data_IF_263650214359
#
_entry.id   IF_263650214359
#
_cell.length_a   1.000
_cell.length_b   1.000
_cell.length_c   1.000
_cell.angle_alpha   90.00
_cell.angle_beta   90.00
_cell.angle_gamma   90.00
#
_symmetry.space_group_name_H-M   'P 1'
#
loop_
_entity.id
_entity.type
_entity.pdbx_description
1 polymer ?
#
# COMPACT_ATOMS: atom_id res chain seq x y z
N UNK A 1 27.61 4.73 15.18
CA UNK A 1 26.23 5.77 15.28
C UNK A 1 25.18 5.29 14.05
N UNK A 2 24.53 4.15 14.23
CA UNK A 2 23.29 4.06 13.12
C UNK A 2 21.98 4.78 13.43
N UNK A 3 22.02 5.46 11.96
CA UNK A 3 21.15 6.63 12.16
C UNK A 3 19.87 5.17 11.98
N UNK A 4 18.63 5.27 12.73
CA UNK A 4 17.69 4.85 12.82
C UNK A 4 16.59 5.17 11.53
N UNK A 5 16.84 4.70 9.92
CA UNK A 5 15.88 4.80 9.39
C UNK A 5 14.63 4.70 9.37
N UNK A 6 13.50 5.70 9.28
CA UNK A 6 12.24 5.27 9.96
C UNK A 6 11.18 4.99 8.97
N UNK A 7 10.38 3.86 9.61
CA UNK A 7 9.82 3.35 9.22
C UNK A 7 7.88 4.26 9.45
N UNK A 8 7.91 5.58 9.78
CA UNK A 8 6.72 6.68 10.09
C UNK A 8 6.10 6.18 9.13
N UNK A 9 4.54 6.25 9.58
CA UNK A 9 3.60 6.25 8.25
C UNK A 9 3.04 5.15 7.30
N UNK A 10 3.67 4.20 7.67
CA UNK A 10 2.98 2.41 7.56
C UNK A 10 1.84 2.01 9.09
N UNK A 11 0.85 1.42 8.13
CA UNK A 11 -0.23 1.45 9.46
C UNK A 11 -0.86 -0.54 8.97
N UNK A 12 -0.68 -0.95 10.09
CA UNK A 12 -1.38 -2.39 9.17
C UNK A 12 -2.69 -1.80 10.05
N UNK A 13 -3.70 -2.50 8.52
CA UNK A 13 -5.18 -2.49 8.69
C UNK A 13 -6.06 -2.10 7.01
N UNK A 14 -6.60 -1.45 7.28
CA UNK A 14 -7.61 -0.95 6.21
C UNK A 14 -6.99 0.78 5.55
N UNK A 15 -6.60 0.45 4.16
CA UNK A 15 -6.17 1.50 3.16
C UNK A 15 -7.60 1.95 2.39
N UNK A 16 -7.43 2.68 1.97
CA UNK A 16 -8.75 3.25 0.57
C UNK A 16 -7.64 3.84 -0.38
N UNK A 17 -8.49 4.34 -1.58
CA UNK A 17 -7.53 5.34 -2.47
C UNK A 17 -8.20 4.71 -3.55
N UNK A 18 -7.50 5.06 -4.48
CA UNK A 18 -7.05 5.19 -6.14
C UNK A 18 -6.04 4.75 -7.05
N UNK A 19 -6.17 4.14 -8.51
CA UNK A 19 -5.46 4.26 -9.20
C UNK A 19 -6.17 4.83 -10.38
N UNK A 20 -4.81 5.50 -10.67
CA UNK A 20 -5.56 5.64 -12.35
C UNK A 20 -4.84 5.20 -13.62
N UNK A 21 -5.92 4.91 -14.77
CA UNK A 21 -5.85 4.19 -16.03
C UNK A 21 -6.31 4.78 -17.13
N UNK A 22 -5.46 5.64 -17.78
CA UNK A 22 -6.03 6.30 -18.77
C UNK A 22 -6.80 7.99 -18.50
N UNK A 23 -6.42 8.53 -17.47
CA UNK A 23 -6.89 9.55 -16.58
C UNK A 23 -7.98 9.54 -16.23
N UNK A 24 -8.79 8.51 -15.75
CA UNK A 24 -9.64 8.02 -14.76
C UNK A 24 -9.29 7.39 -13.74
N UNK A 25 -9.36 7.69 -12.36
CA UNK A 25 -9.63 7.66 -11.25
C UNK A 25 -10.31 6.21 -10.63
N UNK A 26 -10.18 5.18 -10.58
CA UNK A 26 -11.09 4.20 -10.07
C UNK A 26 -10.76 3.48 -8.86
N UNK A 27 -11.69 3.67 -8.21
CA UNK A 27 -11.54 3.34 -6.74
C UNK A 27 -11.39 2.50 -6.29
N UNK A 28 -10.10 1.74 -5.01
CA UNK A 28 -9.53 0.42 -4.47
C UNK A 28 -9.56 0.65 -2.80
N UNK A 29 -9.57 -0.85 -2.45
CA UNK A 29 -10.07 -0.96 -1.12
C UNK A 29 -9.07 -2.09 -0.44
N UNK A 30 -8.18 -2.13 0.29
CA UNK A 30 -7.17 -3.17 0.75
C UNK A 30 -7.21 -3.29 2.15
N UNK A 31 -6.43 -4.55 2.77
CA UNK A 31 -6.08 -4.72 4.04
C UNK A 31 -4.55 -5.05 3.38
N UNK A 32 -3.70 -4.14 4.38
CA UNK A 32 -2.07 -4.22 4.32
C UNK A 32 -1.85 -4.35 5.72
N UNK A 33 -0.34 -5.34 5.70
CA UNK A 33 -0.01 -5.97 6.89
C UNK A 33 1.56 -5.42 6.72
N UNK A 34 2.01 -4.87 7.46
CA UNK A 34 3.19 -4.56 7.60
C UNK A 34 4.25 -5.28 8.60
N UNK A 35 5.58 -6.34 8.46
CA UNK A 35 6.21 -6.49 9.83
C UNK A 35 6.95 -7.53 8.88
N UNK A 36 8.33 -7.22 9.36
CA UNK A 36 9.90 -7.61 8.97
C UNK A 36 10.32 -6.75 7.53
N UNK A 37 10.23 -6.27 6.90
CA UNK A 37 10.83 -5.45 5.52
C UNK A 37 9.51 -5.59 5.09
N UNK A 38 8.32 -6.83 5.43
CA UNK A 38 7.12 -7.29 3.94
C UNK A 38 5.94 -7.04 4.20
N UNK A 39 5.58 -6.24 3.31
CA UNK A 39 4.25 -5.76 2.98
C UNK A 39 3.42 -7.06 2.51
N UNK A 40 2.08 -7.46 2.65
CA UNK A 40 0.98 -8.09 2.95
C UNK A 40 -0.19 -7.86 2.87
N UNK A 41 -1.15 -8.35 1.85
CA UNK A 41 -2.39 -8.09 2.09
C UNK A 41 -3.54 -8.32 0.86
N UNK A 42 -4.79 -8.17 0.82
CA UNK A 42 -5.52 -8.49 0.56
C UNK A 42 -6.92 -7.10 -0.23
N UNK A 43 -7.46 -7.75 -1.00
CA UNK A 43 -8.20 -6.40 -1.46
C UNK A 43 -9.62 -6.78 -2.42
N UNK A 44 -10.22 -5.99 -2.55
CA UNK A 44 -10.72 -6.21 -4.07
C UNK A 44 -11.32 -4.70 -4.69
N UNK A 45 -11.53 -4.41 -6.38
CA UNK A 45 -12.02 -3.61 -6.68
C UNK A 45 -12.85 -3.87 -7.94
N UNK A 46 -13.24 -2.95 -9.02
CA UNK A 46 -14.21 -3.49 -10.33
C UNK A 46 -13.67 -4.52 -11.10
N UNK A 47 -11.73 -4.85 -10.89
CA UNK A 47 -12.04 -6.30 -11.37
C UNK A 47 -11.93 -7.11 -10.73
N UNK A 48 -11.61 -7.16 -9.58
CA UNK A 48 -11.62 -8.39 -8.87
C UNK A 48 -11.07 -8.60 -7.74
N UNK A 49 -11.14 -9.43 -6.59
CA UNK A 49 -10.72 -9.91 -5.65
C UNK A 49 -8.93 -9.83 -5.72
N UNK A 50 -8.28 -10.11 -5.19
CA UNK A 50 -6.82 -9.41 -5.46
C UNK A 50 -6.16 -9.64 -4.15
N UNK A 51 -4.81 -10.82 -4.54
CA UNK A 51 -3.15 -10.79 -2.61
C UNK A 51 -2.83 -9.70 -3.57
N UNK A 52 -2.06 -9.68 -2.54
CA UNK A 52 -0.89 -8.67 -2.37
C UNK A 52 0.72 -9.10 -1.42
N UNK A 53 1.44 -9.21 -2.30
CA UNK A 53 3.03 -9.57 -1.31
C UNK A 53 4.01 -8.73 -1.96
N UNK A 54 5.37 -8.28 -0.93
CA UNK A 54 5.97 -7.21 -1.69
C UNK A 54 6.61 -6.80 -0.70
N UNK A 55 7.43 -6.28 -0.27
CA UNK A 55 8.80 -5.40 0.57
C UNK A 55 8.90 -3.89 0.81
N UNK A 56 9.32 -3.53 2.19
CA UNK A 56 8.91 -2.17 2.24
C UNK A 56 10.46 -1.53 3.12
N UNK A 57 11.03 -0.93 2.92
CA UNK A 57 12.17 -0.66 3.55
C UNK A 57 12.06 1.38 3.99
N UNK A 58 12.98 1.26 5.01
CA UNK A 58 13.54 2.80 5.18
C UNK A 58 14.79 3.07 4.27
N UNK A 59 14.68 4.64 4.14
CA UNK A 59 15.14 5.51 3.16
C UNK A 59 15.92 7.00 3.70
N UNK A 60 16.97 7.03 3.13
CA UNK A 60 17.15 8.63 3.41
C UNK A 60 15.99 9.81 3.24
N UNK A 61 14.95 9.58 2.42
CA UNK A 61 14.14 9.85 2.08
C UNK A 61 12.94 9.75 2.72
N UNK A 62 12.46 8.77 3.32
CA UNK A 62 11.47 8.42 3.98
C UNK A 62 11.17 6.87 3.39
N UNK A 63 10.12 5.93 4.20
CA UNK A 63 9.85 4.60 3.77
C UNK A 63 9.59 4.31 2.56
N UNK A 64 10.18 4.06 1.38
CA UNK A 64 10.16 3.43 -0.02
C UNK A 64 9.13 1.49 0.15
N UNK A 65 8.25 1.36 -0.58
CA UNK A 65 7.24 0.02 -0.42
C UNK A 65 7.21 -0.32 -2.00
N UNK A 66 7.00 -1.32 -2.28
CA UNK A 66 6.43 -2.19 -3.51
C UNK A 66 6.18 -3.30 -3.46
N UNK A 67 4.97 -3.78 -4.32
CA UNK A 67 4.47 -5.31 -4.25
C UNK A 67 4.28 -5.36 -5.39
N UNK A 68 3.49 -6.89 -5.67
CA UNK A 68 3.10 -7.36 -6.62
C UNK A 68 1.54 -7.76 -6.05
N UNK A 69 0.50 -6.71 -7.20
CA UNK A 69 -1.02 -6.80 -6.64
C UNK A 69 -1.50 -8.40 -8.06
N UNK A 70 -2.12 -9.49 -7.39
CA UNK A 70 -2.28 -10.72 -7.93
C UNK A 70 -3.78 -10.26 -7.82
N UNK A 71 -4.51 -10.65 -9.35
CA UNK A 71 -5.93 -10.92 -9.26
C UNK A 71 -6.47 -12.68 -8.96
N UNK A 72 -6.99 -13.20 -8.62
CA UNK A 72 -7.13 -14.51 -8.70
C UNK A 72 -7.26 -14.83 -9.87
N UNK A 73 -6.89 -16.20 -10.60
CA UNK A 73 -7.04 -16.45 -11.85
C UNK A 73 -6.65 -15.71 -13.36
N UNK A 74 -6.41 -14.47 -13.10
CA UNK A 74 -5.90 -13.35 -13.67
C UNK A 74 -4.36 -12.67 -14.07
N UNK A 75 -4.01 -11.68 -14.02
CA UNK A 75 -2.76 -10.94 -14.28
C UNK A 75 -2.29 -10.41 -13.16
N UNK A 76 -0.88 -9.97 -12.94
CA UNK A 76 0.15 -9.55 -11.51
C UNK A 76 -0.48 -8.28 -12.21
N UNK A 77 -0.20 -7.29 -11.29
CA UNK A 77 0.49 -5.62 -11.96
C UNK A 77 1.57 -5.41 -10.19
N UNK A 78 2.70 -4.67 -10.88
CA UNK A 78 3.37 -4.07 -10.27
C UNK A 78 3.33 -2.89 -9.65
N UNK A 79 3.63 -2.50 -8.22
CA UNK A 79 3.15 -1.49 -7.35
C UNK A 79 4.88 -0.59 -6.51
N UNK A 80 4.75 0.21 -7.23
CA UNK A 80 6.25 0.63 -6.73
C UNK A 80 5.79 2.33 -6.07
N UNK A 81 5.94 2.61 -4.70
CA UNK A 81 5.60 3.66 -3.83
C UNK A 81 6.55 3.89 -3.12
N UNK A 82 6.48 5.20 -2.37
CA UNK A 82 7.12 6.01 -1.25
C UNK A 82 5.64 6.31 -0.09
N UNK A 83 5.86 5.91 1.08
CA UNK A 83 5.55 6.82 2.07
C UNK A 83 5.31 8.08 2.78
N UNK A 84 4.59 8.92 2.21
CA UNK A 84 4.21 10.49 2.56
C UNK A 84 3.08 10.30 3.46
N UNK A 85 3.80 11.45 4.54
CA UNK A 85 2.14 11.85 5.45
C UNK A 85 1.02 10.78 5.80
N UNK A 86 1.77 9.73 5.81
CA UNK A 86 0.95 8.46 6.37
C UNK A 86 -0.06 7.77 4.95
N UNK A 87 -0.25 8.44 3.70
CA UNK A 87 -0.18 7.74 2.91
C UNK A 87 0.80 7.17 1.96
N UNK A 88 0.56 6.33 0.88
CA UNK A 88 1.47 6.10 -0.01
C UNK A 88 1.07 6.62 -1.49
N UNK A 89 1.93 7.19 -2.41
CA UNK A 89 1.85 7.64 -3.71
C UNK A 89 2.71 7.22 -4.68
N UNK A 90 2.35 6.83 -5.51
CA UNK A 90 3.23 5.97 -6.86
C UNK A 90 2.89 5.60 -7.92
N UNK A 91 3.71 4.84 -8.51
CA UNK A 91 3.15 3.92 -10.02
C UNK A 91 2.63 2.63 -9.33
N UNK A 92 1.77 2.28 -10.50
CA UNK A 92 1.73 0.87 -10.84
C UNK A 92 2.13 0.55 -12.68
N UNK A 93 2.21 -0.60 -12.74
CA UNK A 93 3.25 -1.27 -13.86
C UNK A 93 2.62 -2.21 -14.05
N UNK A 94 2.10 -2.19 -15.58
CA UNK A 94 1.49 -4.10 -16.13
C UNK A 94 2.19 -3.92 -18.11
N UNK A 95 3.25 -4.92 -17.71
CA UNK A 95 3.96 -4.66 -19.31
C UNK A 95 4.29 -3.36 -19.72
N UNK A 96 3.86 -2.66 -20.40
CA UNK A 96 4.39 -1.27 -21.68
C UNK A 96 3.40 -0.08 -20.22
N UNK A 97 2.29 -0.46 -19.70
CA UNK A 97 1.14 0.65 -19.00
C UNK A 97 1.61 0.56 -17.93
N UNK A 98 1.94 1.81 -17.37
CA UNK A 98 1.97 2.64 -16.17
C UNK A 98 1.08 3.68 -15.63
N UNK A 99 0.93 3.84 -14.38
CA UNK A 99 -0.08 5.77 -14.05
C UNK A 99 0.04 5.19 -12.71
N UNK A 100 -0.39 6.80 -12.22
CA UNK A 100 -0.53 6.70 -10.58
C UNK A 100 -1.23 6.31 -10.03
N UNK A 101 -1.28 5.82 -8.51
CA UNK A 101 -1.96 5.37 -7.54
C UNK A 101 -1.88 6.67 -5.93
N UNK A 102 -2.62 6.32 -5.29
CA UNK A 102 -2.23 6.98 -3.94
C UNK A 102 -3.28 6.08 -3.12
N UNK A 103 -2.71 5.74 -2.12
CA UNK A 103 -3.73 5.13 -1.37
C UNK A 103 -3.49 5.99 0.28
N UNK A 104 -4.74 5.72 1.54
CA UNK A 104 -4.28 6.16 2.64
C UNK A 104 -4.82 4.92 3.88
N UNK A 105 -4.79 5.38 5.30
CA UNK A 105 -5.44 4.72 6.18
C UNK A 105 -6.84 4.88 5.92
N UNK A 106 -7.81 3.62 5.90
CA UNK A 106 -9.14 3.69 5.93
C UNK A 106 -9.65 4.50 7.38
N UNK A 107 -10.83 5.15 7.56
CA UNK A 107 -11.17 5.40 8.81
C UNK A 107 -11.54 4.48 9.54
N UNK A 108 -10.31 4.04 10.09
CA UNK A 108 -10.38 2.92 11.24
C UNK A 108 -9.17 3.19 12.48
N UNK A 109 -9.91 4.00 13.07
CA UNK A 109 -8.77 4.35 14.21
C UNK A 109 -8.66 3.15 15.22
N UNK A 110 -7.19 3.01 15.05
CA UNK A 110 -6.72 2.43 15.63
C UNK A 110 -6.86 1.99 17.37
N UNK A 111 -7.86 0.61 17.50
CA UNK A 111 -7.84 0.40 18.72
C UNK A 111 -7.46 0.89 19.95
N UNK A 112 -7.85 1.91 20.12
CA UNK A 112 -7.57 2.85 21.83
C UNK A 112 -7.69 1.86 22.56
N UNK A 113 -6.34 1.04 23.11
CA UNK A 113 -6.75 0.68 24.44
C UNK A 113 -7.96 0.86 25.42
N UNK A 114 -9.25 0.77 25.75
CA UNK A 114 -9.48 0.96 27.26
C UNK A 114 -8.75 0.87 28.46
N UNK A 115 -8.23 2.30 28.64
CA UNK A 115 -7.66 2.61 30.04
C UNK A 115 -7.48 1.43 30.89
N UNK A 116 -5.91 1.59 31.07
CA UNK A 116 -5.58 1.51 32.19
C UNK A 116 -5.78 1.78 33.52
N UNK A 117 -6.52 1.10 34.92
CA UNK A 117 -6.95 1.62 36.17
C UNK A 117 -6.33 0.59 36.78
#
# INVERSE_FOLDING_TARGET
>A
MSKHLSTAGLHCGEWVGYYEQWGVRTAQRMTLEFADGIVRGRGADELGVFEIEGEFRSTPRGCAVGWIKTYDGAHSVLYLGHVDDGAIDGKWEIGWMEDAFHIEPGEGRGVREPGAR
#
